data_IF_907988789019
#
_entry.id   IF_907988789019
#
_cell.length_a   1.000
_cell.length_b   1.000
_cell.length_c   1.000
_cell.angle_alpha   90.00
_cell.angle_beta   90.00
_cell.angle_gamma   90.00
#
_symmetry.space_group_name_H-M   'P 1'
#
loop_
_entity.id
_entity.type
_entity.pdbx_description
1 polymer ?
#
# COMPACT_ATOMS: atom_id res chain seq x y z
N UNK A 1 25.07 22.89 70.58
CA UNK A 1 24.89 21.86 69.81
C UNK A 1 25.83 21.01 69.26
N UNK A 2 25.17 19.96 69.27
CA UNK A 2 25.96 18.68 69.58
C UNK A 2 26.14 17.73 68.52
N UNK A 3 27.38 16.92 68.16
CA UNK A 3 27.73 16.37 66.97
C UNK A 3 26.79 15.39 66.39
N UNK A 4 25.72 15.01 67.01
CA UNK A 4 24.58 14.29 67.08
C UNK A 4 23.40 14.82 66.07
N UNK A 5 23.28 16.39 66.42
CA UNK A 5 22.45 17.20 65.59
C UNK A 5 22.55 17.50 64.03
N UNK A 6 24.37 18.04 65.01
CA UNK A 6 24.88 18.11 62.68
C UNK A 6 24.81 16.85 62.26
N UNK A 7 24.73 15.60 62.52
CA UNK A 7 24.19 14.14 61.59
C UNK A 7 23.27 13.90 61.24
N UNK A 8 22.37 14.66 62.18
CA UNK A 8 21.16 14.38 61.83
C UNK A 8 20.62 15.88 60.76
N UNK A 9 21.07 16.87 60.91
CA UNK A 9 20.69 17.82 59.53
C UNK A 9 21.28 17.57 58.45
N UNK A 10 22.90 16.82 58.55
CA UNK A 10 23.20 16.20 57.25
C UNK A 10 22.55 15.27 56.46
N UNK A 11 21.66 13.96 57.40
CA UNK A 11 20.90 13.08 56.36
C UNK A 11 20.04 13.51 56.43
N UNK A 12 19.30 14.42 57.22
CA UNK A 12 18.21 14.99 56.42
C UNK A 12 18.31 15.87 55.37
N UNK A 13 19.25 16.66 54.93
CA UNK A 13 19.47 17.63 53.92
C UNK A 13 19.82 16.24 52.78
N UNK A 14 20.33 15.16 52.46
CA UNK A 14 21.02 14.74 51.89
C UNK A 14 19.57 13.97 51.17
N UNK A 15 18.82 13.34 52.58
CA UNK A 15 17.07 12.47 52.09
C UNK A 15 16.99 13.75 50.94
N UNK A 16 16.32 15.09 51.41
CA UNK A 16 15.91 15.74 50.44
C UNK A 16 16.21 15.81 49.43
N UNK A 17 17.43 16.20 49.10
CA UNK A 17 18.56 16.27 47.87
C UNK A 17 18.21 14.83 47.11
N UNK A 18 17.98 13.82 47.57
CA UNK A 18 18.08 12.56 46.85
C UNK A 18 16.43 12.37 46.32
N UNK A 19 15.36 12.72 46.94
CA UNK A 19 13.96 12.58 46.76
C UNK A 19 13.71 13.84 45.79
N UNK A 20 14.35 14.94 45.78
CA UNK A 20 13.91 16.07 44.62
C UNK A 20 14.65 15.38 43.47
N UNK A 21 15.56 14.84 43.42
CA UNK A 21 16.53 14.66 42.09
C UNK A 21 15.93 13.09 41.50
N UNK A 22 15.62 12.40 42.89
CA UNK A 22 14.59 11.23 41.88
C UNK A 22 13.21 11.48 41.66
N UNK A 23 12.39 12.36 42.00
CA UNK A 23 11.52 13.34 41.62
C UNK A 23 11.86 14.12 40.00
N UNK A 24 12.75 14.80 40.08
CA UNK A 24 13.30 15.37 38.78
C UNK A 24 13.06 14.19 37.05
N UNK A 25 14.12 13.22 37.79
CA UNK A 25 14.43 12.07 36.95
C UNK A 25 13.46 11.39 36.57
N UNK A 26 12.46 10.96 37.60
CA UNK A 26 11.13 10.31 37.25
C UNK A 26 10.12 11.05 36.02
N UNK A 27 10.03 11.91 36.11
CA UNK A 27 9.60 13.26 35.31
C UNK A 27 9.98 13.34 34.07
N UNK A 28 11.62 13.35 33.81
CA UNK A 28 12.44 14.07 32.59
C UNK A 28 11.77 12.33 32.02
N UNK A 29 11.86 11.38 32.61
CA UNK A 29 11.95 9.35 31.93
C UNK A 29 10.60 9.90 31.80
N UNK A 30 9.38 9.83 32.08
CA UNK A 30 8.09 9.81 31.78
C UNK A 30 7.69 10.91 30.65
N UNK A 31 8.16 11.90 30.24
CA UNK A 31 8.30 13.32 29.35
C UNK A 31 9.37 12.21 27.86
N UNK A 32 10.42 11.63 28.53
CA UNK A 32 10.97 10.99 26.94
C UNK A 32 10.46 9.71 26.73
N UNK A 33 9.57 8.94 27.61
CA UNK A 33 9.30 7.77 26.75
C UNK A 33 8.03 8.11 26.05
N UNK A 34 6.89 9.52 26.73
CA UNK A 34 5.98 10.02 25.45
C UNK A 34 6.32 10.46 24.35
N UNK A 35 6.98 11.11 24.44
CA UNK A 35 8.10 11.42 23.05
C UNK A 35 8.25 10.34 22.12
N UNK A 36 8.98 9.47 22.93
CA UNK A 36 9.28 8.05 22.09
C UNK A 36 8.02 7.47 21.50
N UNK A 37 6.78 7.23 22.15
CA UNK A 37 5.92 6.21 22.04
C UNK A 37 4.57 7.37 20.99
N UNK A 38 4.84 8.69 21.14
CA UNK A 38 4.55 9.59 19.98
C UNK A 38 5.14 9.11 18.30
N UNK A 39 6.44 9.14 18.84
CA UNK A 39 7.21 8.89 17.35
C UNK A 39 6.99 7.80 16.94
N UNK A 40 6.98 6.64 17.88
CA UNK A 40 6.77 5.17 17.19
C UNK A 40 5.25 5.10 16.68
N UNK A 41 4.12 5.33 17.26
CA UNK A 41 2.85 5.48 16.65
C UNK A 41 3.04 6.23 15.02
N UNK A 42 3.43 7.72 15.15
CA UNK A 42 3.61 8.30 14.14
C UNK A 42 4.43 7.52 12.91
N UNK A 43 5.42 6.34 13.00
CA UNK A 43 6.02 5.55 12.38
C UNK A 43 5.66 4.95 11.82
N UNK A 44 4.88 3.91 12.81
CA UNK A 44 3.78 2.93 12.31
C UNK A 44 2.64 3.51 11.62
N UNK A 45 1.98 4.49 11.89
CA UNK A 45 0.86 5.10 10.76
C UNK A 45 1.39 5.37 9.69
N UNK A 46 2.64 6.04 9.19
CA UNK A 46 3.43 5.93 8.14
C UNK A 46 3.44 4.92 7.45
N UNK A 47 4.40 4.19 7.87
CA UNK A 47 4.34 2.47 7.22
C UNK A 47 3.67 1.99 6.90
N UNK A 48 1.95 1.65 7.72
CA UNK A 48 0.41 1.10 7.32
C UNK A 48 0.36 2.15 5.85
N UNK A 49 0.03 3.32 6.02
CA UNK A 49 -0.16 4.12 4.94
C UNK A 49 0.61 3.63 3.19
N UNK A 50 1.80 3.89 3.61
CA UNK A 50 2.89 3.28 2.84
C UNK A 50 2.82 1.91 2.20
N UNK A 51 2.67 0.76 2.87
CA UNK A 51 2.26 -0.04 2.53
C UNK A 51 0.35 -0.19 1.94
N UNK A 52 -0.11 0.49 2.21
CA UNK A 52 -1.45 0.76 1.39
C UNK A 52 -1.19 1.14 0.56
N UNK A 53 -0.26 2.11 -0.09
CA UNK A 53 0.02 3.15 -1.11
C UNK A 53 0.79 1.84 -2.32
N UNK A 54 1.83 1.25 -1.90
CA UNK A 54 2.10 0.31 -2.52
C UNK A 54 1.10 -1.06 -3.01
N UNK A 55 0.69 -0.88 -2.01
CA UNK A 55 -0.82 -2.09 -2.72
C UNK A 55 -1.73 -1.65 -3.35
N UNK A 56 -2.06 -0.34 -3.79
CA UNK A 56 -3.08 0.36 -3.97
C UNK A 56 -2.24 0.57 -5.74
N UNK A 57 -0.88 0.60 -5.85
CA UNK A 57 -0.23 0.82 -6.99
C UNK A 57 -0.18 -0.24 -7.65
N UNK A 58 0.05 -1.48 -6.40
CA UNK A 58 0.06 -3.02 -7.54
C UNK A 58 -1.72 -3.24 -8.03
N UNK A 59 -2.08 -3.06 -7.42
CA UNK A 59 -3.80 -3.33 -8.02
C UNK A 59 -3.95 -2.43 -9.04
N UNK A 60 -3.59 -1.08 -8.98
CA UNK A 60 -3.25 0.02 -10.21
C UNK A 60 -2.80 -0.74 -11.58
N UNK A 61 -1.96 -1.01 -11.47
CA UNK A 61 -0.95 -1.69 -12.14
C UNK A 61 -2.17 -2.97 -13.02
N UNK A 62 -2.13 -4.40 -12.05
CA UNK A 62 -2.90 -5.41 -12.72
C UNK A 62 -4.09 -4.47 -13.40
N UNK A 63 -4.71 -4.25 -12.67
CA UNK A 63 -5.75 -3.77 -13.37
C UNK A 63 -5.76 -2.83 -14.66
N UNK A 64 -4.77 -2.20 -15.01
CA UNK A 64 -3.54 -1.51 -16.19
C UNK A 64 -3.84 -2.69 -17.63
N UNK A 65 -3.13 -3.91 -17.06
CA UNK A 65 -2.70 -5.08 -17.72
C UNK A 65 -3.62 -5.71 -17.68
N UNK A 66 -4.46 -6.18 -17.38
CA UNK A 66 -5.98 -6.77 -17.55
C UNK A 66 -6.82 -5.58 -18.64
N UNK A 67 -6.78 -4.34 -18.54
CA UNK A 67 -7.43 -4.06 -19.47
C UNK A 67 -6.82 -4.07 -20.77
N UNK A 68 -5.56 -3.66 -20.70
CA UNK A 68 -5.19 -4.29 -22.26
C UNK A 68 -4.80 -5.56 -22.65
N UNK A 69 -4.85 -6.56 -22.02
CA UNK A 69 -5.07 -7.62 -22.22
C UNK A 69 -6.99 -7.69 -23.17
N UNK A 70 -7.79 -7.61 -22.37
CA UNK A 70 -8.82 -7.09 -22.79
C UNK A 70 -9.09 -6.53 -24.05
N UNK A 71 -8.61 -5.36 -24.29
CA UNK A 71 -8.72 -4.54 -25.30
C UNK A 71 -7.92 -5.37 -26.62
N UNK A 72 -7.08 -5.89 -26.01
CA UNK A 72 -6.18 -6.69 -27.55
C UNK A 72 -7.36 -8.12 -27.61
N UNK A 73 -7.88 -8.59 -27.13
CA UNK A 73 -8.31 -10.15 -26.73
C UNK A 73 -10.19 -9.64 -28.00
N UNK A 74 -10.61 -8.17 -27.50
CA UNK A 74 -11.49 -7.49 -28.11
C UNK A 74 -11.24 -6.74 -29.70
N UNK A 75 -10.01 -6.33 -29.91
CA UNK A 75 -9.69 -6.18 -31.06
C UNK A 75 -9.84 -7.54 -32.00
N UNK A 76 -8.92 -8.58 -31.65
CA UNK A 76 -8.79 -10.05 -31.96
C UNK A 76 -10.14 -10.49 -32.77
N UNK A 77 -10.77 -10.79 -31.65
CA UNK A 77 -12.10 -10.62 -32.06
C UNK A 77 -13.33 -9.99 -33.10
N UNK A 78 -12.43 -8.78 -33.00
CA UNK A 78 -13.08 -7.87 -33.96
C UNK A 78 -12.88 -7.76 -35.56
N UNK A 79 -11.53 -8.43 -35.45
CA UNK A 79 -10.81 -8.72 -36.83
C UNK A 79 -11.85 -10.01 -37.00
N UNK A 80 -11.30 -11.23 -36.25
CA UNK A 80 -12.12 -12.45 -36.65
C UNK A 80 -13.74 -12.11 -37.49
N UNK A 81 -14.12 -11.74 -36.56
CA UNK A 81 -15.35 -11.31 -36.93
C UNK A 81 -16.02 -10.35 -38.67
N UNK A 82 -15.13 -9.32 -38.95
CA UNK A 82 -14.83 -8.64 -40.27
C UNK A 82 -14.65 -9.70 -41.01
N UNK A 83 -13.82 -10.87 -40.94
CA UNK A 83 -13.42 -11.76 -42.10
C UNK A 83 -14.28 -12.83 -42.56
N UNK A 84 -14.88 -13.03 -40.90
CA UNK A 84 -16.44 -13.63 -41.03
C UNK A 84 -17.43 -13.58 -41.95
N UNK A 85 -17.36 -12.05 -41.59
CA UNK A 85 -18.63 -11.26 -42.35
C UNK A 85 -18.23 -11.29 -43.78
N UNK A 86 -17.36 -10.83 -44.24
CA UNK A 86 -16.56 -10.51 -45.75
C UNK A 86 -16.84 -12.02 -46.44
N UNK A 87 -16.04 -12.93 -45.43
CA UNK A 87 -16.79 -14.27 -45.92
C UNK A 87 -18.08 -14.66 -46.28
N UNK A 88 -18.74 -14.56 -45.31
CA UNK A 88 -20.09 -14.58 -45.81
C UNK A 88 -20.99 -13.67 -46.44
N UNK A 89 -20.74 -12.47 -47.24
CA UNK A 89 -20.75 -12.26 -48.18
C UNK A 89 -20.52 -12.32 -49.53
N UNK A 90 -19.34 -12.94 -49.43
CA UNK A 90 -18.77 -13.90 -50.31
C UNK A 90 -19.57 -15.12 -51.48
N UNK A 91 -19.63 -15.76 -49.93
CA UNK A 91 -20.83 -16.79 -50.11
C UNK A 91 -21.85 -16.60 -50.60
N UNK A 92 -22.21 -15.86 -49.85
CA UNK A 92 -23.82 -14.94 -50.77
C UNK A 92 -23.75 -14.63 -52.16
N UNK A 93 -22.63 -14.10 -52.44
CA UNK A 93 -22.69 -13.77 -54.03
C UNK A 93 -22.60 -15.45 -55.34
N UNK A 94 -21.40 -15.81 -54.47
CA UNK A 94 -21.33 -17.49 -55.21
C UNK A 94 -22.40 -17.88 -55.05
N UNK A 95 -23.53 -18.19 -54.19
CA UNK A 95 -25.04 -18.70 -53.97
C UNK A 95 -25.37 -18.25 -55.36
N UNK A 96 -25.39 -16.58 -55.12
CA UNK A 96 -26.50 -16.13 -56.34
C UNK A 96 -26.35 -15.80 -57.75
N UNK A 97 -24.33 -16.29 -58.13
CA UNK A 97 -23.95 -16.56 -59.39
C UNK A 97 -23.66 -17.91 -59.86
N UNK A 98 -24.66 -18.89 -58.50
CA UNK A 98 -24.55 -20.53 -58.85
C UNK A 98 -22.95 -20.93 -59.33
N UNK A 99 -22.11 -20.55 -58.66
CA UNK A 99 -20.63 -20.40 -58.29
C UNK A 99 -20.63 -21.78 -57.52
N UNK A 100 -19.32 -22.46 -57.51
CA UNK A 100 -18.79 -23.36 -56.42
C UNK A 100 -18.64 -22.51 -54.82
N UNK A 101 -18.71 -22.47 -54.01
CA UNK A 101 -18.57 -21.72 -52.66
C UNK A 101 -17.27 -21.70 -52.26
N UNK A 102 -16.46 -20.74 -52.81
CA UNK A 102 -15.20 -20.52 -51.91
C UNK A 102 -14.72 -21.13 -51.27
N UNK A 103 -13.03 -21.38 -50.44
CA UNK A 103 -12.71 -21.88 -49.56
C UNK A 103 -12.83 -20.90 -48.38
N UNK A 104 -13.02 -21.63 -46.71
CA UNK A 104 -13.04 -20.76 -46.07
C UNK A 104 -11.82 -20.21 -45.26
N UNK A 105 -12.10 -18.61 -45.27
CA UNK A 105 -10.95 -17.88 -44.70
C UNK A 105 -10.27 -18.54 -43.01
N UNK A 106 -9.36 -19.00 -43.48
CA UNK A 106 -8.64 -19.06 -42.06
C UNK A 106 -7.90 -18.02 -41.11
N UNK A 107 -8.08 -18.19 -39.98
CA UNK A 107 -8.00 -16.73 -38.82
C UNK A 107 -6.55 -16.94 -38.71
#
# INVERSE_FOLDING_TARGET
MNLQEWALVGTTIVAIATAVWTGVKTISDRKAGVRSTEHTERRDTVADRDALIDQMQEELRDARAARVATEIEKQRLADELSLEREYTQILRDHIYRQKAPPPPTRP
#
